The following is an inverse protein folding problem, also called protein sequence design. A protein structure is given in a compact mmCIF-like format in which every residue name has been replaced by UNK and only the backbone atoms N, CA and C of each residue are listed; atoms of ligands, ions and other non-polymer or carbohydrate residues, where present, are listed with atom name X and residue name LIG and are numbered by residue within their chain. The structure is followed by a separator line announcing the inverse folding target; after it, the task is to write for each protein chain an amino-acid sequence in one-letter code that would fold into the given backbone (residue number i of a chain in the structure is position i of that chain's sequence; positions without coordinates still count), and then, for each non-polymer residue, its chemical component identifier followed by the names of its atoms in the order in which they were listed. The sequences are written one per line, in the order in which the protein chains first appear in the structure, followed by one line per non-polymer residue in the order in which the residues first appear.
data_IF_748256351913
#
_entry.id   IF_748256351913
#
_cell.length_a   1.000
_cell.length_b   1.000
_cell.length_c   1.000
_cell.angle_alpha   90.00
_cell.angle_beta   90.00
_cell.angle_gamma   90.00
#
_symmetry.space_group_name_H-M   'P 1'
#
loop_
_entity.id
_entity.type
_entity.pdbx_description
1 polymer ?
#
# COMPACT_ATOMS: atom_id res chain seq x y z
N UNK A 1 28.82 4.26 5.05
CA UNK A 1 30.45 4.21 5.46
C UNK A 1 30.39 5.24 6.83
N UNK A 2 31.18 4.27 7.32
CA UNK A 2 31.80 5.11 8.76
C UNK A 2 33.59 5.00 8.51
N UNK A 3 34.02 6.55 8.89
CA UNK A 3 35.24 6.37 9.23
C UNK A 3 35.94 5.22 9.67
N UNK A 4 36.77 4.53 8.96
CA UNK A 4 37.96 3.39 9.51
C UNK A 4 38.49 3.77 10.77
N UNK A 5 38.93 5.37 11.09
CA UNK A 5 39.45 6.15 12.45
C UNK A 5 38.45 5.66 13.89
N UNK A 6 37.29 5.79 12.82
CA UNK A 6 36.51 5.94 14.22
C UNK A 6 36.59 4.55 15.39
N UNK A 7 35.97 5.02 16.51
CA UNK A 7 35.90 3.99 17.72
C UNK A 7 34.82 3.88 17.82
N UNK A 8 34.10 2.22 17.86
CA UNK A 8 33.45 1.68 18.73
C UNK A 8 33.34 1.43 20.31
N UNK A 9 32.81 2.38 21.05
CA UNK A 9 33.20 1.92 22.72
C UNK A 9 32.18 1.19 23.21
N UNK A 10 32.25 -0.07 24.04
CA UNK A 10 31.61 -1.35 24.33
C UNK A 10 31.56 -0.62 25.69
N UNK A 11 30.51 -0.33 26.76
CA UNK A 11 30.59 0.01 28.28
C UNK A 11 29.97 -0.97 28.90
N UNK A 12 29.96 -1.86 29.80
CA UNK A 12 29.73 -2.96 30.27
C UNK A 12 29.69 -2.57 31.66
N UNK A 13 29.73 -1.41 32.09
CA UNK A 13 29.41 -1.05 33.62
C UNK A 13 30.96 -0.57 33.94
N UNK A 14 31.83 -1.49 34.83
CA UNK A 14 33.20 -1.75 35.22
C UNK A 14 34.17 -1.48 34.35
N UNK A 15 33.92 -1.83 32.94
CA UNK A 15 34.00 -1.75 31.87
C UNK A 15 34.00 -1.20 30.43
N UNK A 16 35.29 -0.30 30.32
CA UNK A 16 34.79 0.25 28.73
C UNK A 16 36.14 -0.24 27.99
N UNK A 17 35.58 -0.85 26.56
CA UNK A 17 36.84 -1.26 25.66
C UNK A 17 35.81 -0.50 24.66
N UNK A 18 37.56 -0.14 23.57
CA UNK A 18 37.09 0.69 22.64
C UNK A 18 38.10 0.50 21.57
N UNK A 19 37.29 -0.71 20.35
CA UNK A 19 37.18 -0.84 19.16
C UNK A 19 38.01 0.10 18.08
N UNK A 20 38.88 0.36 17.31
CA UNK A 20 38.79 1.10 16.29
C UNK A 20 38.16 0.17 15.02
N UNK A 21 37.38 0.78 14.18
CA UNK A 21 36.18 0.34 13.41
C UNK A 21 36.52 -0.01 12.31
N UNK A 22 37.88 0.33 11.80
CA UNK A 22 38.24 -0.47 10.54
C UNK A 22 39.06 -1.66 10.61
N UNK A 23 40.01 -1.73 11.84
CA UNK A 23 40.26 -3.06 12.34
C UNK A 23 39.16 -4.36 12.25
N UNK A 24 37.74 -3.73 12.81
CA UNK A 24 36.84 -4.69 13.09
C UNK A 24 36.10 -4.76 11.37
N UNK A 25 35.82 -4.03 10.93
CA UNK A 25 35.55 -4.21 9.70
C UNK A 25 37.03 -4.78 8.59
N UNK A 26 38.03 -4.84 9.10
CA UNK A 26 39.08 -5.74 8.08
C UNK A 26 39.28 -7.17 8.68
N UNK A 27 38.92 -7.51 10.04
CA UNK A 27 39.04 -8.57 10.35
C UNK A 27 37.61 -9.67 10.75
N UNK A 28 36.80 -8.75 10.41
CA UNK A 28 35.10 -9.40 10.78
C UNK A 28 35.48 -9.23 11.85
N UNK A 29 35.99 -9.04 12.93
CA UNK A 29 35.74 -9.59 14.44
C UNK A 29 37.06 -8.72 15.65
N UNK A 30 36.62 -8.56 16.33
CA UNK A 30 37.98 -7.84 17.61
C UNK A 30 37.38 -8.39 18.72
N UNK A 31 38.45 -8.58 19.70
CA UNK A 31 37.99 -9.29 21.10
C UNK A 31 39.26 -8.23 22.32
N UNK A 32 38.58 -7.70 22.88
CA UNK A 32 39.73 -6.99 24.01
C UNK A 32 39.01 -7.31 25.85
N UNK A 33 39.64 -7.99 26.59
CA UNK A 33 39.19 -8.91 27.82
C UNK A 33 38.26 -9.49 27.39
N UNK A 34 36.80 -9.50 28.17
CA UNK A 34 35.43 -10.07 27.89
C UNK A 34 34.62 -9.80 27.02
N UNK A 35 35.09 -8.73 26.39
CA UNK A 35 34.60 -7.88 24.98
C UNK A 35 34.80 -8.56 23.97
N UNK A 36 33.64 -9.15 23.24
CA UNK A 36 33.62 -9.34 21.84
C UNK A 36 32.81 -8.90 20.50
N UNK A 37 33.64 -8.34 19.63
CA UNK A 37 32.58 -7.91 18.83
C UNK A 37 32.59 -8.28 17.05
N UNK A 38 31.89 -8.76 16.29
CA UNK A 38 31.92 -9.14 15.26
C UNK A 38 30.98 -8.66 14.45
N UNK A 39 31.35 -8.19 13.26
CA UNK A 39 30.84 -7.71 11.62
C UNK A 39 29.79 -8.94 11.51
N UNK A 40 28.33 -8.98 12.04
CA UNK A 40 27.03 -9.49 10.86
C UNK A 40 26.52 -8.76 10.15
N UNK A 41 27.35 -9.03 9.31
CA UNK A 41 26.71 -8.54 7.68
C UNK A 41 27.68 -9.69 6.85
N UNK A 42 26.50 -9.45 5.58
CA UNK A 42 26.73 -10.42 4.54
C UNK A 42 27.75 -9.98 3.86
N UNK A 43 28.94 -11.32 2.77
CA UNK A 43 30.25 -11.30 1.88
C UNK A 43 30.03 -10.59 1.13
N UNK A 44 28.66 -9.17 0.75
CA UNK A 44 29.04 -8.41 -0.19
C UNK A 44 27.22 -8.58 -0.89
N UNK A 45 26.88 -7.86 -1.21
CA UNK A 45 25.27 -7.68 -2.49
C UNK A 45 25.58 -7.88 -4.13
N UNK A 46 24.19 -8.39 -4.19
CA UNK A 46 24.22 -8.61 -5.73
C UNK A 46 22.80 -7.33 -5.93
N UNK A 47 23.00 -6.85 -7.74
CA UNK A 47 22.07 -6.30 -8.05
C UNK A 47 21.06 -7.28 -8.88
N UNK A 48 20.19 -7.53 -7.69
CA UNK A 48 18.88 -8.33 -9.14
C UNK A 48 17.57 -7.89 -9.32
N UNK A 49 17.63 -8.27 -10.52
CA UNK A 49 16.37 -8.05 -10.95
C UNK A 49 15.16 -9.06 -10.99
N UNK A 50 14.67 -8.80 -10.14
CA UNK A 50 13.05 -9.73 -9.95
C UNK A 50 12.25 -9.78 -10.35
N UNK A 51 11.73 -10.69 -10.88
CA UNK A 51 10.72 -11.31 -11.86
C UNK A 51 9.47 -12.01 -10.78
N UNK A 52 8.33 -11.80 -10.49
CA UNK A 52 7.12 -12.72 -10.42
C UNK A 52 5.94 -12.76 -11.62
N UNK A 53 6.21 -14.34 -11.76
CA UNK A 53 5.48 -14.68 -12.55
C UNK A 53 4.39 -15.73 -12.21
N UNK A 54 3.04 -15.56 -12.80
CA UNK A 54 1.88 -16.62 -12.28
C UNK A 54 2.78 -17.97 -13.33
N UNK A 55 2.24 -18.85 -12.39
CA UNK A 55 2.95 -20.12 -12.19
C UNK A 55 2.45 -20.86 -13.14
N UNK A 56 0.99 -20.69 -14.00
CA UNK A 56 0.50 -21.51 -14.61
C UNK A 56 0.78 -20.66 -16.51
N UNK A 57 0.52 -19.71 -15.96
CA UNK A 57 1.08 -18.77 -17.54
C UNK A 57 2.30 -18.27 -18.16
N UNK A 58 2.97 -18.47 -16.95
CA UNK A 58 4.50 -17.73 -17.08
C UNK A 58 4.55 -15.79 -17.52
N UNK A 59 3.25 -15.68 -17.13
CA UNK A 59 3.55 -14.21 -17.54
C UNK A 59 3.79 -13.34 -16.34
N UNK A 60 3.85 -12.17 -16.41
CA UNK A 60 4.70 -11.36 -15.20
C UNK A 60 3.23 -10.97 -14.52
N UNK A 61 3.30 -10.94 -13.02
CA UNK A 61 2.03 -10.77 -12.18
C UNK A 61 2.49 -9.35 -11.25
N UNK A 62 1.63 -8.56 -11.35
CA UNK A 62 1.98 -7.68 -10.16
C UNK A 62 1.62 -8.36 -8.61
N UNK A 63 2.16 -7.53 -7.51
CA UNK A 63 1.81 -8.02 -6.53
C UNK A 63 2.67 -6.93 -5.10
N UNK A 64 2.10 -7.28 -4.08
CA UNK A 64 3.01 -7.02 -3.09
C UNK A 64 4.48 -7.77 -2.88
N UNK A 65 5.54 -7.47 -2.80
CA UNK A 65 6.61 -8.16 -2.42
C UNK A 65 7.54 -7.87 -1.09
N UNK A 66 7.69 -8.35 -0.47
CA UNK A 66 8.86 -8.76 0.63
C UNK A 66 10.19 -9.31 1.02
N UNK A 67 11.03 -8.77 0.88
CA UNK A 67 11.86 -9.05 0.93
C UNK A 67 12.96 -8.72 2.57
N UNK A 68 13.64 -10.23 2.80
CA UNK A 68 14.38 -10.15 4.49
C UNK A 68 15.45 -11.12 4.24
N UNK A 69 16.43 -10.06 4.99
CA UNK A 69 17.67 -10.57 4.86
C UNK A 69 17.86 -12.05 5.78
N UNK A 70 18.62 -13.19 6.17
CA UNK A 70 18.73 -14.17 7.21
C UNK A 70 18.59 -13.20 8.49
N UNK A 71 19.10 -12.49 8.77
CA UNK A 71 18.92 -11.77 9.88
C UNK A 71 17.50 -11.01 10.47
N UNK A 72 16.86 -11.10 9.52
CA UNK A 72 15.14 -10.51 9.52
C UNK A 72 14.87 -8.88 9.68
N UNK A 73 16.16 -8.30 8.65
CA UNK A 73 16.47 -7.03 8.19
C UNK A 73 15.24 -6.63 6.93
N UNK A 74 14.20 -6.16 6.69
CA UNK A 74 13.52 -5.76 5.70
C UNK A 74 14.66 -4.95 4.40
N UNK A 75 14.41 -5.34 3.52
CA UNK A 75 15.05 -4.90 2.29
C UNK A 75 13.76 -4.30 1.12
N UNK A 76 13.93 -3.01 0.95
CA UNK A 76 12.94 -2.44 0.09
C UNK A 76 13.63 -2.54 -1.39
N UNK A 77 12.52 -3.11 -2.37
CA UNK A 77 13.32 -2.55 -3.69
C UNK A 77 13.57 -1.09 -3.83
N UNK A 78 14.29 -1.31 -4.81
CA UNK A 78 14.92 0.21 -5.37
C UNK A 78 13.60 1.32 -5.84
N UNK A 79 13.18 1.99 -5.68
CA UNK A 79 12.17 2.93 -5.61
C UNK A 79 11.24 2.90 -4.05
N UNK A 80 11.69 2.57 -3.40
CA UNK A 80 10.37 1.56 -2.50
C UNK A 80 10.91 2.30 -1.08
N UNK A 81 10.42 2.28 -0.06
CA UNK A 81 10.80 2.77 1.43
C UNK A 81 11.06 1.92 1.74
N UNK A 82 12.50 2.43 2.68
CA UNK A 82 13.07 0.82 3.81
C UNK A 82 12.55 0.95 5.26
N UNK A 83 12.01 2.05 5.03
CA UNK A 83 11.14 2.49 6.20
C UNK A 83 9.96 3.12 5.88
N UNK A 84 9.06 2.16 5.73
CA UNK A 84 7.56 2.65 5.51
C UNK A 84 6.66 3.48 6.65
N UNK A 85 6.34 4.93 6.56
CA UNK A 85 5.85 5.85 7.34
C UNK A 85 4.27 5.22 6.88
N UNK A 86 3.51 4.77 8.03
CA UNK A 86 1.88 4.79 8.04
C UNK A 86 1.61 6.19 8.43
N UNK A 87 1.79 7.09 8.91
CA UNK A 87 1.14 8.48 9.38
C UNK A 87 0.57 8.91 7.90
N UNK A 88 -0.03 9.47 8.43
CA UNK A 88 -1.31 10.33 7.53
C UNK A 88 -0.44 11.15 6.71
N UNK A 89 -0.91 10.56 5.58
CA UNK A 89 -0.20 11.64 4.33
C UNK A 89 0.67 11.91 3.95
N UNK A 90 1.68 11.12 4.44
CA UNK A 90 2.80 10.69 4.58
C UNK A 90 3.95 9.96 3.45
N UNK A 91 3.73 8.42 3.34
CA UNK A 91 4.11 7.52 2.32
C UNK A 91 2.81 6.79 2.09
N UNK A 92 2.86 7.66 0.91
CA UNK A 92 1.25 7.19 -0.03
C UNK A 92 1.35 5.99 -1.22
N UNK A 93 0.67 5.07 -1.55
CA UNK A 93 0.57 4.34 -2.87
C UNK A 93 1.46 3.41 -2.87
N UNK A 94 2.33 3.24 -3.33
CA UNK A 94 3.34 2.04 -4.16
C UNK A 94 4.11 1.03 -2.50
N UNK A 95 3.71 1.73 -0.97
CA UNK A 95 4.51 0.71 -0.24
C UNK A 95 3.22 0.79 1.26
N UNK A 96 3.37 -0.45 1.95
CA UNK A 96 2.16 -0.47 3.16
C UNK A 96 2.76 -1.13 3.83
N UNK A 97 1.97 -1.37 5.17
CA UNK A 97 2.09 -1.97 6.00
C UNK A 97 1.66 -3.13 6.54
N UNK A 98 1.24 -4.42 6.53
CA UNK A 98 0.26 -5.41 7.33
C UNK A 98 0.63 -6.06 8.24
N UNK A 99 -0.08 -5.70 9.26
CA UNK A 99 0.38 -5.83 10.88
C UNK A 99 1.97 -5.67 10.88
N UNK A 100 2.33 -4.49 10.75
CA UNK A 100 3.49 -3.70 11.17
C UNK A 100 4.73 -4.46 9.91
N UNK A 101 4.30 -5.56 9.04
CA UNK A 101 4.98 -5.77 8.08
C UNK A 101 4.98 -5.11 6.64
N UNK A 102 6.34 -4.19 6.23
CA UNK A 102 6.30 -3.64 5.70
C UNK A 102 6.21 -4.42 4.09
N UNK A 103 5.55 -4.12 3.35
CA UNK A 103 5.25 -4.37 1.32
C UNK A 103 5.59 -3.44 0.48
N UNK A 104 6.26 -3.63 -0.93
CA UNK A 104 6.49 -2.80 -1.94
C UNK A 104 5.33 -3.31 -3.13
N UNK A 105 4.90 -2.91 -3.35
CA UNK A 105 3.36 -2.84 -4.50
C UNK A 105 4.59 -2.76 -5.90
N UNK A 106 4.63 -3.96 -6.65
CA UNK A 106 5.13 -4.07 -7.72
C UNK A 106 4.51 -4.52 -9.34
N UNK A 107 4.47 -3.93 -10.24
CA UNK A 107 3.55 -4.12 -11.36
C UNK A 107 4.28 -5.68 -11.85
N UNK A 108 4.81 -6.67 -10.91
CA UNK A 108 5.57 -7.72 -11.36
C UNK A 108 7.10 -7.89 -11.69
N UNK A 109 7.66 -6.61 -11.91
CA UNK A 109 8.66 -6.84 -11.88
C UNK A 109 9.69 -5.38 -10.98
N UNK A 110 10.91 -5.50 -10.15
CA UNK A 110 11.83 -4.58 -9.37
C UNK A 110 12.88 -5.09 -9.69
N UNK A 111 13.54 -4.46 -8.90
CA UNK A 111 15.51 -3.91 -8.90
C UNK A 111 15.72 -3.85 -7.06
N UNK A 112 16.02 -5.33 -6.76
CA UNK A 112 16.57 -4.77 -5.52
C UNK A 112 18.44 -5.33 -5.03
N UNK A 113 18.34 -4.83 -4.42
CA UNK A 113 20.38 -5.05 -3.77
C UNK A 113 20.01 -6.06 -2.55
N UNK A 114 20.31 -7.40 -2.87
CA UNK A 114 20.18 -8.28 -1.86
C UNK A 114 22.23 -8.98 -1.41
N UNK A 115 21.78 -9.32 -0.25
CA UNK A 115 22.83 -9.77 0.33
C UNK A 115 22.96 -11.20 -0.28
N UNK A 116 24.70 -11.35 -0.64
CA UNK A 116 24.85 -13.20 -1.07
C UNK A 116 24.56 -14.33 0.04
N UNK A 117 24.24 -14.94 -0.15
CA UNK A 117 23.83 -16.15 0.56
C UNK A 117 22.21 -15.70 0.57
N UNK A 118 21.83 -16.71 2.10
CA UNK A 118 20.25 -16.93 1.98
C UNK A 118 19.55 -15.73 2.57
N UNK A 119 18.01 -15.30 1.90
CA UNK A 119 17.34 -14.17 2.13
C UNK A 119 16.11 -14.76 2.17
N UNK A 120 15.13 -13.77 2.60
CA UNK A 120 13.51 -14.76 2.69
C UNK A 120 12.98 -13.81 1.66
N UNK A 121 12.05 -14.24 0.96
CA UNK A 121 10.76 -13.51 -0.18
C UNK A 121 9.63 -14.04 -0.07
N UNK A 122 8.54 -12.98 0.51
CA UNK A 122 7.32 -13.10 0.33
C UNK A 122 6.77 -11.98 -0.82
N UNK A 123 5.76 -13.13 -0.94
CA UNK A 123 4.94 -12.40 -2.37
C UNK A 123 3.18 -12.67 -2.36
N UNK A 124 2.72 -11.76 -1.95
CA UNK A 124 0.89 -11.67 -1.86
C UNK A 124 0.28 -10.82 -3.18
N UNK A 125 -0.58 -11.50 -3.85
CA UNK A 125 -1.51 -10.96 -4.38
C UNK A 125 -2.87 -11.00 -4.67
N UNK A 126 -3.23 -10.25 -3.56
CA UNK A 126 -4.94 -10.69 -3.35
C UNK A 126 -5.00 -11.69 -2.62
N UNK A 127 -6.33 -11.97 -3.08
CA UNK A 127 -7.28 -13.54 -2.16
C UNK A 127 -7.13 -14.77 -3.44
N UNK A 128 -7.25 -14.57 -4.47
CA UNK A 128 -7.03 -15.64 -5.85
C UNK A 128 -5.61 -15.98 -5.91
N UNK A 129 -4.83 -15.52 -4.93
CA UNK A 129 -3.53 -16.60 -5.09
C UNK A 129 -3.14 -17.33 -3.71
N UNK A 130 -2.27 -18.00 -4.10
CA UNK A 130 -1.48 -18.75 -2.69
C UNK A 130 -0.24 -17.58 -2.50
N UNK A 131 -0.67 -17.24 -1.23
CA UNK A 131 0.78 -16.48 -0.59
C UNK A 131 2.24 -17.13 -0.40
N UNK A 132 3.21 -16.93 -1.08
CA UNK A 132 4.65 -17.88 -1.44
C UNK A 132 5.42 -16.82 -0.22
N UNK A 133 5.88 -18.06 0.58
CA UNK A 133 7.16 -17.83 1.22
C UNK A 133 8.01 -18.83 1.11
N UNK A 134 9.35 -18.04 0.62
CA UNK A 134 10.62 -18.87 0.10
C UNK A 134 11.54 -18.43 1.22
N UNK A 135 12.82 -19.22 0.91
CA UNK A 135 14.31 -19.35 1.21
C UNK A 135 14.64 -18.96 -0.41
N UNK A 136 15.49 -17.93 -0.16
CA UNK A 136 16.24 -17.81 -1.77
C UNK A 136 17.63 -17.44 -1.26
N UNK A 137 18.77 -18.37 -2.37
CA UNK A 137 20.02 -18.19 -2.24
C UNK A 137 20.14 -17.50 -2.96
N UNK A 138 21.13 -16.14 -2.97
CA UNK A 138 21.59 -15.19 -3.83
C UNK A 138 23.33 -15.94 -3.90
N UNK A 139 23.70 -16.21 -5.19
CA UNK A 139 25.13 -16.49 -5.36
C UNK A 139 26.00 -14.63 -6.04
N UNK A 140 27.29 -15.05 -5.92
CA UNK A 140 28.25 -14.01 -6.36
C UNK A 140 28.13 -13.98 -7.72
N UNK A 141 27.66 -12.28 -8.48
CA UNK A 141 27.30 -12.17 -9.47
C UNK A 141 25.61 -12.94 -10.05
N UNK A 142 24.88 -13.52 -9.37
CA UNK A 142 23.61 -13.34 -9.82
C UNK A 142 22.99 -11.95 -10.47
N UNK A 143 22.37 -12.25 -11.60
CA UNK A 143 21.44 -10.63 -11.92
C UNK A 143 19.71 -10.84 -11.80
N UNK A 144 19.23 -11.98 -11.94
CA UNK A 144 17.84 -12.63 -11.86
C UNK A 144 17.78 -13.46 -10.66
N UNK A 145 16.20 -13.42 -10.44
CA UNK A 145 15.21 -13.95 -9.39
C UNK A 145 14.24 -13.84 -10.25
N UNK A 146 13.39 -15.51 -9.97
CA UNK A 146 11.93 -15.30 -10.29
C UNK A 146 11.32 -15.92 -9.15
N UNK A 147 10.20 -15.17 -9.01
CA UNK A 147 9.24 -15.93 -8.20
C UNK A 147 8.20 -16.37 -8.61
N UNK A 148 7.93 -17.21 -8.25
CA UNK A 148 6.58 -18.04 -9.00
C UNK A 148 4.75 -18.01 -7.93
N UNK A 149 4.27 -17.50 -8.37
CA UNK A 149 2.96 -17.16 -7.81
C UNK A 149 2.07 -18.20 -8.21
N UNK A 150 0.79 -18.97 -7.61
CA UNK A 150 0.15 -19.57 -8.05
C UNK A 150 -1.03 -19.30 -7.64
N UNK A 151 -2.45 -19.20 -8.93
CA UNK A 151 -3.80 -18.73 -8.72
C UNK A 151 -4.54 -20.27 -8.11
N UNK A 152 -5.00 -20.21 -6.86
CA UNK A 152 -5.32 -20.88 -6.18
C UNK A 152 -7.22 -21.43 -6.75
N UNK A 153 -7.47 -20.39 -7.14
CA UNK A 153 -9.28 -20.01 -7.74
C UNK A 153 -9.41 -19.20 -8.81
N UNK A 154 -9.90 -18.65 -9.43
CA UNK A 154 -10.46 -17.82 -10.39
C UNK A 154 -12.23 -17.79 -10.78
N UNK A 155 -12.13 -16.31 -9.52
CA UNK A 155 -13.45 -16.10 -10.26
C UNK A 155 -13.96 -15.32 -10.94
N UNK A 156 -12.99 -14.32 -11.59
CA UNK A 156 -13.71 -13.39 -13.04
C UNK A 156 -14.12 -14.47 -14.14
N UNK A 157 -13.32 -15.91 -14.36
CA UNK A 157 -13.85 -17.16 -14.95
C UNK A 157 -15.07 -17.38 -14.91
N UNK A 158 -15.48 -17.63 -13.21
CA UNK A 158 -16.84 -17.86 -13.25
C UNK A 158 -18.00 -16.38 -13.57
N UNK A 159 -17.52 -15.53 -13.92
CA UNK A 159 -18.15 -14.25 -13.92
C UNK A 159 -18.48 -13.19 -12.64
N UNK A 160 -17.92 -13.39 -11.55
CA UNK A 160 -17.72 -12.46 -10.28
C UNK A 160 -16.34 -11.68 -10.42
N UNK A 161 -16.56 -10.81 -10.13
CA UNK A 161 -15.33 -9.63 -10.45
C UNK A 161 -14.77 -8.85 -9.17
N UNK A 162 -13.91 -8.74 -8.82
CA UNK A 162 -12.90 -8.21 -8.07
C UNK A 162 -13.27 -6.89 -7.71
N UNK A 163 -13.62 -5.98 -6.07
CA UNK A 163 -13.71 -4.20 -6.79
C UNK A 163 -12.79 -3.58 -5.51
N UNK A 164 -12.59 -2.83 -5.26
CA UNK A 164 -12.25 -1.98 -3.97
C UNK A 164 -13.17 -0.88 -3.90
N UNK A 165 -14.29 -0.32 -3.47
CA UNK A 165 -15.13 0.66 -3.20
C UNK A 165 -14.81 2.21 -2.75
N UNK A 166 -13.18 1.82 -1.94
CA UNK A 166 -13.24 2.33 -0.75
C UNK A 166 -12.33 3.08 -0.63
N UNK A 167 -11.02 3.76 -1.78
CA UNK A 167 -9.86 4.08 -2.12
C UNK A 167 -9.78 5.15 -1.85
N UNK A 168 -8.89 6.03 -0.87
CA UNK A 168 -8.35 7.41 -0.61
C UNK A 168 -6.61 7.86 -0.57
N UNK A 169 -6.30 8.85 -1.16
CA UNK A 169 -4.97 9.56 -1.26
C UNK A 169 -3.74 9.36 -2.16
N UNK A 170 -4.59 8.15 -2.78
CA UNK A 170 -3.65 7.92 -4.13
C UNK A 170 -4.15 8.85 -5.06
N UNK A 171 -3.01 8.57 -6.44
CA UNK A 171 -3.59 8.82 -7.42
C UNK A 171 -3.79 7.86 -8.71
N UNK A 172 -4.49 8.28 -9.65
CA UNK A 172 -5.24 7.32 -10.48
C UNK A 172 -4.23 6.07 -11.17
N UNK A 173 -2.89 6.36 -10.97
CA UNK A 173 -1.75 5.48 -11.35
C UNK A 173 -1.18 4.74 -10.01
N UNK A 174 -1.11 5.67 -8.99
CA UNK A 174 -0.92 4.38 -7.72
C UNK A 174 -1.83 3.32 -7.51
N UNK A 175 -3.45 3.79 -7.73
CA UNK A 175 -4.20 3.20 -7.59
C UNK A 175 -4.69 2.07 -8.51
N UNK A 176 -4.23 2.01 -9.62
CA UNK A 176 -4.06 1.17 -10.85
C UNK A 176 -2.60 -0.11 -10.62
N UNK A 177 -1.45 0.49 -9.48
CA UNK A 177 -0.32 -0.35 -9.45
C UNK A 177 -1.23 -1.20 -8.38
N UNK A 178 -1.77 -0.58 -7.07
CA UNK A 178 -2.07 -1.43 -6.04
C UNK A 178 -3.59 -2.56 -6.71
N UNK A 179 -4.27 -1.72 -7.43
CA UNK A 179 -5.21 -3.05 -8.19
C UNK A 179 -4.80 -4.03 -8.90
N UNK A 180 -3.49 -3.75 -9.72
CA UNK A 180 -2.68 -4.50 -10.76
C UNK A 180 -2.07 -5.63 -9.40
N UNK A 181 -1.28 -5.61 -8.09
CA UNK A 181 -0.60 -5.45 -7.02
C UNK A 181 -1.62 -6.46 -6.07
N UNK A 182 -3.10 -6.41 -6.09
CA UNK A 182 -3.91 -6.97 -5.19
C UNK A 182 -5.07 -7.92 -6.04
N UNK A 183 -4.94 -7.87 -7.24
CA UNK A 183 -5.89 -8.75 -8.55
C UNK A 183 -6.99 -8.40 -8.37
N UNK A 184 -7.28 -6.61 -8.53
CA UNK A 184 -8.42 -6.24 -8.22
C UNK A 184 -8.99 -5.68 -9.41
N UNK A 185 -10.66 -6.04 -9.50
CA UNK A 185 -11.26 -5.74 -11.57
C UNK A 185 -11.30 -3.99 -11.52
N UNK A 186 -11.60 -3.66 -10.41
CA UNK A 186 -12.45 -2.66 -10.17
C UNK A 186 -11.89 -2.17 -9.05
N UNK A 187 -11.48 -0.39 -9.17
CA UNK A 187 -11.22 0.22 -8.02
C UNK A 187 -11.68 1.75 -7.92
N UNK A 188 -12.59 2.41 -6.83
CA UNK A 188 -13.05 3.25 -6.84
C UNK A 188 -12.23 4.47 -6.51
N UNK A 189 -11.02 5.51 -6.71
CA UNK A 189 -10.24 6.91 -6.05
C UNK A 189 -11.67 7.14 -5.95
N UNK A 190 -11.91 7.40 -4.82
CA UNK A 190 -12.42 8.57 -3.84
C UNK A 190 -12.00 9.80 -3.53
N UNK A 191 -12.01 11.17 -4.74
CA UNK A 191 -11.80 11.68 -3.74
C UNK A 191 -12.92 13.02 -2.50
N UNK A 192 -11.83 13.04 -1.41
CA UNK A 192 -12.76 13.49 -1.17
C UNK A 192 -12.07 15.02 0.07
N UNK A 193 -13.05 15.39 0.89
CA UNK A 193 -12.11 16.66 1.53
C UNK A 193 -12.28 16.38 3.17
N UNK A 194 -10.75 16.84 3.79
CA UNK A 194 -11.09 17.17 5.35
C UNK A 194 -10.23 18.58 5.30
N UNK A 195 -11.33 19.04 5.86
CA UNK A 195 -11.40 20.84 5.99
C UNK A 195 -11.14 21.28 5.12
N UNK A 196 -9.88 21.77 4.76
CA UNK A 196 -9.33 22.63 4.10
C UNK A 196 -8.54 21.51 2.73
N UNK A 197 -8.01 20.97 3.38
CA UNK A 197 -7.56 19.70 2.22
C UNK A 197 -8.39 19.20 1.32
N UNK A 198 -8.37 18.81 0.00
CA UNK A 198 -9.03 18.13 -1.00
C UNK A 198 -8.06 17.41 -1.46
N UNK A 199 -8.37 15.67 -1.87
CA UNK A 199 -7.64 14.10 -1.95
C UNK A 199 -7.79 14.26 -3.32
N UNK A 200 -7.17 13.63 -4.08
CA UNK A 200 -7.62 13.12 -5.52
C UNK A 200 -8.55 13.64 -6.13
N UNK A 201 -8.97 15.55 -5.96
CA UNK A 201 -9.73 15.65 -6.74
C UNK A 201 -9.26 15.98 -8.16
N UNK A 202 -7.85 16.43 -8.51
CA UNK A 202 -7.49 16.62 -9.49
C UNK A 202 -7.12 15.31 -10.52
N UNK A 203 -7.27 14.34 -10.31
CA UNK A 203 -7.41 13.25 -10.40
C UNK A 203 -8.99 13.00 -11.73
N UNK A 204 -10.25 13.64 -10.94
CA UNK A 204 -11.37 13.31 -11.48
C UNK A 204 -11.27 13.70 -13.12
N UNK A 205 -12.02 12.41 -14.11
CA UNK A 205 -12.06 12.22 -15.56
C UNK A 205 -13.82 12.16 -15.59
N UNK A 206 -14.66 12.12 -14.80
CA UNK A 206 -15.92 12.20 -15.43
C UNK A 206 -16.32 10.46 -15.97
N UNK A 207 -15.23 9.32 -15.39
CA UNK A 207 -15.53 8.42 -16.51
C UNK A 207 -14.39 7.05 -15.73
N UNK A 208 -13.97 6.51 -16.86
CA UNK A 208 -12.59 5.51 -16.61
C UNK A 208 -11.54 6.53 -16.42
N UNK A 209 -10.73 6.19 -15.66
CA UNK A 209 -9.28 6.93 -15.29
C UNK A 209 -8.86 6.62 -16.80
N UNK A 210 -7.50 7.41 -17.53
CA UNK A 210 -7.08 7.16 -18.52
C UNK A 210 -5.72 6.36 -18.03
N UNK A 211 -5.72 5.88 -16.78
CA UNK A 211 -4.75 4.79 -15.99
C UNK A 211 -4.94 3.66 -16.33
N UNK A 212 -6.06 3.61 -16.79
CA UNK A 212 -6.69 2.21 -16.81
C UNK A 212 -6.52 0.92 -17.72
N UNK A 213 -6.54 0.18 -17.15
CA UNK A 213 -6.34 -0.98 -18.24
C UNK A 213 -7.50 -2.35 -18.62
N UNK A 214 -7.17 -3.15 -19.78
CA UNK A 214 -8.60 -4.05 -19.63
C UNK A 214 -9.09 -5.32 -18.44
N UNK A 215 -7.85 -5.25 -17.49
CA UNK A 215 -7.98 -6.09 -16.46
C UNK A 215 -8.29 -5.38 -14.66
N UNK A 216 -7.83 -4.00 -15.27
CA UNK A 216 -7.68 -3.27 -14.10
C UNK A 216 -8.13 -1.90 -14.36
N UNK A 217 -9.26 -1.50 -14.12
CA UNK A 217 -10.00 -0.34 -14.26
C UNK A 217 -10.01 0.50 -12.95
N UNK A 218 -9.75 1.46 -12.96
CA UNK A 218 -10.02 3.13 -11.97
C UNK A 218 -11.04 3.74 -12.27
N UNK A 219 -11.77 4.14 -11.54
CA UNK A 219 -12.89 5.14 -11.31
C UNK A 219 -12.92 6.21 -10.52
N UNK A 220 -12.49 7.29 -11.01
CA UNK A 220 -12.33 8.51 -9.98
C UNK A 220 -13.61 8.78 -9.48
N UNK A 221 -13.99 8.59 -8.56
CA UNK A 221 -15.39 9.40 -7.84
C UNK A 221 -15.27 10.06 -6.59
N UNK A 222 -16.06 10.28 -6.03
CA UNK A 222 -16.15 11.09 -4.45
C UNK A 222 -16.90 10.14 -3.24
N UNK A 223 -16.18 10.40 -1.96
CA UNK A 223 -16.59 9.89 -0.81
C UNK A 223 -17.06 11.48 -0.35
N UNK A 224 -18.37 11.92 -0.28
CA UNK A 224 -19.06 12.60 0.69
C UNK A 224 -19.57 12.85 2.21
N UNK A 225 -19.03 13.47 3.06
CA UNK A 225 -18.95 12.96 4.28
C UNK A 225 -19.50 14.44 4.99
N UNK A 226 -20.38 14.08 6.05
CA UNK A 226 -20.61 14.74 6.93
C UNK A 226 -21.01 14.63 8.31
N UNK A 227 -20.13 15.11 9.35
CA UNK A 227 -20.02 15.01 10.79
C UNK A 227 -20.84 14.19 11.51
N UNK A 228 -21.70 13.98 11.73
CA UNK A 228 -22.89 13.56 11.89
C UNK A 228 -23.78 12.83 11.86
N UNK A 229 -24.47 13.14 10.00
CA UNK A 229 -24.95 12.50 9.27
C UNK A 229 -24.52 11.33 8.80
N UNK A 230 -23.33 10.97 8.44
CA UNK A 230 -22.74 9.82 7.86
C UNK A 230 -21.68 10.20 6.72
N UNK A 231 -21.07 9.29 6.11
CA UNK A 231 -20.11 9.42 5.29
C UNK A 231 -20.71 8.26 3.74
N UNK A 232 -21.14 8.91 2.63
CA UNK A 232 -21.90 8.23 1.82
C UNK A 232 -20.52 8.23 0.21
N UNK A 233 -20.72 7.23 -0.49
CA UNK A 233 -19.48 7.14 -1.37
C UNK A 233 -20.86 7.38 -2.35
N UNK A 234 -20.44 8.15 -3.91
CA UNK A 234 -20.68 8.45 -4.91
C UNK A 234 -20.08 7.45 -6.00
N UNK A 235 -20.65 6.56 -6.61
CA UNK A 235 -19.79 5.64 -7.29
C UNK A 235 -19.96 6.17 -9.01
N UNK A 236 -19.56 6.18 -9.87
CA UNK A 236 -19.63 6.08 -11.26
C UNK A 236 -20.38 7.53 -11.99
N UNK A 237 -19.78 9.17 -10.88
CA UNK A 237 -19.80 9.76 -11.29
C UNK A 237 -19.41 10.88 -12.92
N UNK A 238 -20.64 11.11 -13.71
CA UNK A 238 -19.83 12.28 -14.43
C UNK A 238 -19.19 13.20 -14.39
N UNK A 239 -20.08 14.21 -13.50
CA UNK A 239 -19.48 15.46 -12.43
C UNK A 239 -19.89 15.49 -10.95
N UNK A 240 -18.68 15.86 -10.47
CA UNK A 240 -18.46 15.71 -8.80
C UNK A 240 -19.49 16.83 -8.48
N UNK A 241 -20.40 16.37 -6.84
CA UNK A 241 -21.12 16.70 -6.41
C UNK A 241 -20.77 17.61 -5.26
N UNK A 242 -20.88 19.02 -5.27
CA UNK A 242 -20.58 19.81 -4.11
C UNK A 242 -22.06 20.46 -3.36
N UNK A 243 -21.75 20.47 -2.12
CA UNK A 243 -20.70 20.26 -1.36
C UNK A 243 -19.97 19.16 -1.18
N UNK A 244 -18.52 18.64 -0.81
CA UNK A 244 -18.23 17.52 -0.83
C UNK A 244 -18.32 17.22 0.90
N UNK A 245 -17.96 18.14 1.45
CA UNK A 245 -18.36 17.59 3.01
C UNK A 245 -18.41 18.87 3.44
N UNK A 246 -19.70 18.84 4.66
CA UNK A 246 -20.30 19.80 5.22
C UNK A 246 -20.48 19.65 6.73
N UNK A 247 -20.60 20.37 7.70
CA UNK A 247 -20.96 20.44 8.73
C UNK A 247 -20.05 19.89 9.91
N UNK A 248 -19.10 20.48 10.04
CA UNK A 248 -17.79 20.50 11.53
C UNK A 248 -16.94 19.83 10.92
N UNK A 249 -16.07 20.04 12.18
CA UNK A 249 -14.52 19.67 12.39
C UNK A 249 -14.10 17.43 12.10
N UNK A 250 -13.03 18.05 11.04
CA UNK A 250 -12.52 16.98 10.42
C UNK A 250 -13.07 16.16 8.98
N UNK A 251 -14.63 16.68 8.61
CA UNK A 251 -14.65 16.53 7.46
C UNK A 251 -14.91 17.89 7.24
N UNK A 252 -15.27 18.94 7.32
CA UNK A 252 -15.43 20.39 6.90
C UNK A 252 -15.06 21.47 7.78
N UNK A 253 -15.08 22.49 7.70
CA UNK A 253 -13.79 23.63 8.50
C UNK A 253 -14.96 24.08 9.87
N UNK A 254 -14.19 23.81 10.93
CA UNK A 254 -14.93 23.92 12.06
C UNK A 254 -15.56 25.12 12.29
N UNK A 255 -16.76 25.16 13.03
CA UNK A 255 -18.21 25.69 12.65
C UNK A 255 -19.11 25.54 10.95
N UNK A 256 -18.41 25.09 10.27
CA UNK A 256 -19.35 24.88 8.90
C UNK A 256 -20.58 24.40 9.39
N UNK A 257 -21.44 24.75 8.81
CA UNK A 257 -23.00 24.14 9.11
C UNK A 257 -23.16 23.24 8.33
N UNK A 258 -24.35 22.36 8.24
CA UNK A 258 -24.75 21.00 7.63
C UNK A 258 -25.72 22.17 6.48
N UNK A 259 -24.83 22.39 5.09
CA UNK A 259 -24.98 22.75 4.30
C UNK A 259 -26.85 22.12 3.28
N UNK A 260 -26.48 20.32 3.30
CA UNK A 260 -26.79 19.27 2.73
C UNK A 260 -26.77 18.11 3.26
N UNK A 261 -28.09 16.87 3.23
CA UNK A 261 -28.03 16.28 4.01
C UNK A 261 -27.28 15.14 3.17
N UNK A 262 -27.30 13.89 3.76
CA UNK A 262 -27.10 12.32 2.65
C UNK A 262 -27.60 12.03 1.30
N UNK A 263 -29.15 12.37 1.83
CA UNK A 263 -30.02 11.62 0.72
C UNK A 263 -29.91 12.81 -0.32
N UNK A 264 -29.35 14.35 -0.11
CA UNK A 264 -29.69 15.01 -1.51
C UNK A 264 -28.29 14.68 -2.18
N UNK A 265 -26.99 14.23 -1.40
CA UNK A 265 -25.98 13.21 -2.00
C UNK A 265 -26.24 12.12 -2.95
N UNK A 266 -27.04 11.54 -2.80
CA UNK A 266 -27.79 10.11 -3.11
C UNK A 266 -28.71 10.18 -4.24
N UNK A 267 -29.28 11.54 -4.20
CA UNK A 267 -30.20 11.48 -5.20
C UNK A 267 -29.09 11.91 -6.59
N UNK A 268 -28.74 13.23 -6.34
CA UNK A 268 -27.40 13.53 -6.98
C UNK A 268 -26.37 12.74 -8.08
N UNK A 269 -26.08 11.89 -7.16
CA UNK A 269 -25.13 10.70 -8.02
C UNK A 269 -26.53 9.65 -8.66
N UNK A 270 -27.60 8.55 -8.44
CA UNK A 270 -28.49 8.80 -8.95
C UNK A 270 -29.18 9.01 -10.24
N UNK A 271 -29.40 10.59 -10.42
CA UNK A 271 -29.46 11.49 -11.29
C UNK A 271 -28.17 11.12 -12.56
N UNK A 272 -27.16 10.98 -12.27
CA UNK A 272 -26.23 10.66 -12.74
C UNK A 272 -26.08 9.03 -13.19
N UNK A 273 -26.81 8.09 -13.11
CA UNK A 273 -27.12 6.68 -13.12
C UNK A 273 -25.58 6.34 -12.17
N UNK A 274 -25.52 6.95 -11.27
CA UNK A 274 -24.01 6.67 -10.14
C UNK A 274 -24.78 5.42 -9.31
N UNK A 275 -23.87 4.92 -8.31
CA UNK A 275 -24.35 3.68 -7.25
C UNK A 275 -23.93 4.64 -6.20
N UNK A 276 -24.81 4.49 -5.10
CA UNK A 276 -24.35 5.15 -3.85
C UNK A 276 -24.08 3.74 -2.90
N UNK A 277 -23.16 4.31 -2.39
CA UNK A 277 -22.38 3.11 -0.78
C UNK A 277 -23.02 3.93 0.40
N UNK A 278 -23.08 3.16 1.47
CA UNK A 278 -22.82 3.62 2.78
C UNK A 278 -21.51 2.94 3.30
N UNK A 279 -20.34 3.66 3.48
CA UNK A 279 -19.07 3.50 3.85
C UNK A 279 -19.27 3.37 5.52
N UNK A 280 -18.46 2.07 5.83
CA UNK A 280 -17.94 2.03 7.22
C UNK A 280 -18.82 2.73 8.73
N UNK A 281 -19.93 3.46 7.94
CA UNK A 281 -20.96 3.74 9.04
C UNK A 281 -20.11 4.45 10.70
N UNK A 282 -19.85 5.37 9.98
CA UNK A 282 -19.36 6.18 11.28
C UNK A 282 -20.44 6.93 12.40
N UNK A 283 -19.73 6.62 14.01
CA UNK A 283 -20.22 7.04 14.90
C UNK A 283 -20.58 8.29 14.85
N UNK A 284 -21.51 9.30 15.05
CA UNK A 284 -22.50 8.98 14.62
C UNK A 284 -23.28 8.64 13.44
N UNK A 285 -24.00 7.55 13.77
CA UNK A 285 -24.67 7.42 12.09
C UNK A 285 -25.94 7.29 11.42
N UNK A 286 -26.60 8.90 12.08
CA UNK A 286 -27.90 9.31 11.77
C UNK A 286 -28.40 8.82 10.33
N UNK A 287 -27.85 9.45 8.95
CA UNK A 287 -28.58 9.24 8.29
C UNK A 287 -29.02 8.30 7.49
N UNK A 288 -27.75 6.93 7.96
CA UNK A 288 -27.58 5.80 6.98
C UNK A 288 -28.75 5.01 6.50
N UNK A 289 -29.48 4.67 8.19
CA UNK A 289 -30.65 3.97 8.20
C UNK A 289 -31.94 4.73 7.59
N UNK A 290 -31.69 5.83 6.96
CA UNK A 290 -33.33 6.25 6.64
C UNK A 290 -32.97 6.27 5.07
N UNK A 291 -31.55 6.30 4.60
CA UNK A 291 -30.93 6.17 3.32
C UNK A 291 -31.40 4.30 2.86
N UNK A 292 -31.03 3.54 3.83
CA UNK A 292 -30.96 2.09 3.67
C UNK A 292 -32.42 1.83 2.89
N UNK A 293 -33.60 2.55 4.24
CA UNK A 293 -34.94 2.00 4.15
C UNK A 293 -35.38 2.76 3.47
N UNK A 294 -35.48 4.03 2.64
CA UNK A 294 -35.57 4.88 1.92
C UNK A 294 -35.46 4.67 0.77
N UNK A 295 -34.20 3.30 0.16
CA UNK A 295 -33.50 3.20 -1.23
C UNK A 295 -32.65 4.36 -1.83
N UNK A 296 -32.46 4.79 -1.07
CA UNK A 296 -31.12 5.72 -1.39
C UNK A 296 -30.07 5.18 -1.72
N UNK A 297 -29.54 4.03 -0.33
CA UNK A 297 -28.62 3.13 -0.86
C UNK A 297 -28.36 1.87 -1.36
N UNK A 298 -27.97 1.53 -2.67
CA UNK A 298 -27.34 0.37 -3.48
C UNK A 298 -26.68 -0.97 -2.71
N UNK A 299 -25.70 -0.05 -2.15
CA UNK A 299 -25.29 -1.14 -1.13
C UNK A 299 -24.07 -0.78 -0.10
N UNK A 300 -23.83 -1.35 1.09
CA UNK A 300 -22.64 -1.20 2.59
C UNK A 300 -21.39 -1.89 2.12
N UNK A 301 -20.72 -1.10 3.12
CA UNK A 301 -19.35 -1.77 3.36
C UNK A 301 -18.96 -1.69 4.96
#
# INVERSE_FOLDING_TARGET
HGSPEGKVSVDAGDEVTAFRWGDVLAKGKAEDGPVRIEVVGHHGTEWVHVRVEDKDTGKPVGCRVHFRSKQGNYLAPHGHQQDVNVAWFEDMGGDCKTNGVPYAYIDGTCQIELPRGANYVEVARGFEYDPVRELVEIKAGQRHLTVKAKRAFDMKAKGYYSGDTHVHFLSSQSSHLEAAGEDLNVVNLLASKWGRLFTSWEEFTGGLAPTSSDDHLVWVSQENRQHVLGHISLLGLSELVAPMCTGGPQEDWVGGEVQTLMADWAEACKAQGGLVIMPHMPVPDFENAANIVMGHADAAE
#
